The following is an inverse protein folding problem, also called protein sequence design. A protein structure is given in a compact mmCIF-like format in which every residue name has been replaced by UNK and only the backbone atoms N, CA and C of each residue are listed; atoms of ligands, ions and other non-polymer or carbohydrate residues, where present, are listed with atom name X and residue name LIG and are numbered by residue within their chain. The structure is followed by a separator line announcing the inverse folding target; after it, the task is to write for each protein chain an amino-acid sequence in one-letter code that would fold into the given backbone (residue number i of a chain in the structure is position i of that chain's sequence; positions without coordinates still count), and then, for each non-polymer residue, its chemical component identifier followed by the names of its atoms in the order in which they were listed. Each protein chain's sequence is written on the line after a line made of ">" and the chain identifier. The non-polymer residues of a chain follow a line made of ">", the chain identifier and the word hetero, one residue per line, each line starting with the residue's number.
data_IF_198958594015
#
_entry.id   IF_198958594015
#
_cell.length_a   1.000
_cell.length_b   1.000
_cell.length_c   1.000
_cell.angle_alpha   90.00
_cell.angle_beta   90.00
_cell.angle_gamma   90.00
#
_symmetry.space_group_name_H-M   'P 1'
#
loop_
_entity.id
_entity.type
_entity.pdbx_description
1 polymer ?
#
# COMPACT_ATOMS: atom_id res chain seq x y z
N UNK A 1 -22.19 12.19 -9.61
CA UNK A 1 -20.78 12.65 -8.29
C UNK A 1 -20.46 11.21 -7.67
N UNK A 2 -19.22 10.51 -8.29
CA UNK A 2 -19.14 8.78 -7.80
C UNK A 2 -18.00 8.75 -7.15
N UNK A 3 -18.36 8.11 -5.73
CA UNK A 3 -17.31 8.19 -4.78
C UNK A 3 -16.60 6.76 -5.46
N UNK A 4 -16.11 6.49 -6.83
CA UNK A 4 -15.75 5.54 -7.33
C UNK A 4 -14.33 4.53 -6.78
N UNK A 5 -13.86 4.40 -6.19
CA UNK A 5 -13.06 2.88 -6.04
C UNK A 5 -12.03 2.96 -4.79
N UNK A 6 -12.20 3.64 -3.87
CA UNK A 6 -11.46 3.36 -2.48
C UNK A 6 -12.30 2.24 -1.50
N UNK A 7 -11.43 0.93 -1.51
CA UNK A 7 -11.82 0.09 -0.91
C UNK A 7 -10.78 0.02 0.24
N UNK A 8 -11.35 -0.70 1.65
CA UNK A 8 -10.33 -0.77 2.66
C UNK A 8 -10.24 -2.40 2.62
N UNK A 9 -8.65 -2.50 2.90
CA UNK A 9 -8.36 -3.83 2.88
C UNK A 9 -7.26 -3.89 4.42
N UNK A 10 -7.11 -4.96 4.93
CA UNK A 10 -6.82 -4.79 6.15
C UNK A 10 -5.22 -5.44 5.96
N UNK A 11 -4.18 -4.79 6.89
CA UNK A 11 -2.69 -5.03 6.44
C UNK A 11 -2.35 -6.52 6.66
N UNK A 12 -1.93 -7.26 6.36
CA UNK A 12 -1.61 -8.61 6.48
C UNK A 12 -0.47 -8.67 7.33
N UNK A 13 0.47 -7.70 7.41
CA UNK A 13 1.26 -7.20 8.57
C UNK A 13 0.70 -7.04 10.02
N UNK A 14 0.32 -6.05 10.11
CA UNK A 14 -0.59 -5.65 11.42
C UNK A 14 -1.92 -5.57 11.58
N UNK A 15 -2.50 -6.29 10.85
CA UNK A 15 -4.28 -6.25 11.19
C UNK A 15 -5.15 -5.06 10.86
N UNK A 16 -4.38 -3.89 10.66
CA UNK A 16 -5.04 -2.34 10.87
C UNK A 16 -5.64 -2.43 9.32
N UNK A 17 -7.15 -2.19 9.33
CA UNK A 17 -7.67 -1.52 8.11
C UNK A 17 -7.37 -0.08 7.19
N UNK A 18 -6.95 -0.13 5.98
CA UNK A 18 -6.30 1.16 5.24
C UNK A 18 -7.30 0.93 4.16
N UNK A 19 -7.35 2.43 3.57
CA UNK A 19 -8.10 2.80 2.64
C UNK A 19 -7.17 2.43 1.04
N UNK A 20 -7.11 1.28 0.25
CA UNK A 20 -6.77 1.13 -0.58
C UNK A 20 -7.01 1.61 -2.06
N UNK A 21 -6.82 2.27 -2.57
CA UNK A 21 -6.81 3.03 -3.44
C UNK A 21 -6.58 2.82 -5.32
N UNK A 22 -6.13 0.94 -4.66
CA UNK A 22 -6.00 0.65 -6.55
C UNK A 22 -7.18 0.27 -7.12
N UNK A 23 -8.31 0.16 -7.07
CA UNK A 23 -9.79 0.38 -7.94
C UNK A 23 -10.18 1.99 -8.02
N UNK A 24 -9.28 3.20 -7.38
CA UNK A 24 -9.68 4.77 -7.41
C UNK A 24 -9.23 4.79 -8.81
N UNK A 25 -9.69 5.96 -10.04
CA UNK A 25 -9.19 6.72 -10.47
C UNK A 25 -7.75 7.70 -10.02
N UNK A 26 -7.47 7.69 -8.91
CA UNK A 26 -6.66 8.42 -8.74
C UNK A 26 -5.14 7.23 -8.09
N UNK A 27 -4.19 8.11 -8.45
CA UNK A 27 -2.95 7.12 -8.19
C UNK A 27 -2.65 6.59 -6.50
N UNK A 28 -2.65 5.47 -6.71
CA UNK A 28 -2.54 4.88 -5.10
C UNK A 28 -1.41 5.92 -4.19
N UNK A 29 -1.83 5.85 -3.43
CA UNK A 29 -0.91 6.68 -2.61
C UNK A 29 0.48 5.64 -1.77
N UNK A 30 0.26 4.74 -2.54
CA UNK A 30 1.42 3.47 -2.21
C UNK A 30 2.03 3.98 -3.37
N UNK A 31 2.05 4.76 -4.33
CA UNK A 31 3.14 4.69 -5.58
C UNK A 31 3.90 6.36 -4.93
N UNK A 32 3.34 7.01 -4.19
CA UNK A 32 4.32 8.03 -3.40
C UNK A 32 5.61 7.82 -2.90
N UNK A 33 5.59 6.26 -2.29
CA UNK A 33 6.38 5.56 -1.65
C UNK A 33 7.88 5.03 -2.55
N UNK A 34 8.86 5.26 -1.90
CA UNK A 34 9.91 4.88 -2.78
C UNK A 34 10.48 3.70 -2.03
N UNK A 35 10.21 2.38 -2.34
CA UNK A 35 10.49 1.28 -2.08
C UNK A 35 11.49 0.76 -2.90
N UNK A 36 12.94 0.31 -2.41
CA UNK A 36 14.14 -0.56 -2.93
C UNK A 36 13.42 -1.77 -3.55
N UNK A 37 13.84 -2.63 -4.87
CA UNK A 37 13.85 -3.88 -5.72
C UNK A 37 13.77 -4.98 -4.23
N UNK A 38 14.97 -4.88 -3.13
CA UNK A 38 14.96 -5.87 -2.75
C UNK A 38 13.77 -6.08 -1.32
N UNK A 39 12.96 -5.10 -0.93
CA UNK A 39 12.46 -5.20 0.19
C UNK A 39 10.54 -4.99 -0.64
N UNK A 40 10.78 -4.54 -1.90
CA UNK A 40 9.76 -5.16 -3.16
C UNK A 40 9.49 -6.78 -3.18
N UNK A 41 10.78 -7.17 -3.07
CA UNK A 41 10.71 -8.77 -3.51
C UNK A 41 10.18 -9.75 -2.50
N UNK A 42 10.43 -8.76 -0.82
CA UNK A 42 10.36 -9.40 0.33
C UNK A 42 8.87 -9.35 0.59
N UNK A 43 8.34 -8.14 0.01
CA UNK A 43 7.05 -7.73 0.54
C UNK A 43 6.22 -8.61 -0.40
N UNK A 44 6.40 -9.15 -1.46
CA UNK A 44 5.52 -10.47 -2.59
C UNK A 44 5.69 -11.56 -2.21
N UNK A 45 6.69 -11.62 -1.74
CA UNK A 45 7.51 -13.26 -0.83
C UNK A 45 6.67 -13.26 -0.04
N UNK A 46 6.22 -12.24 1.05
CA UNK A 46 6.02 -12.32 2.40
C UNK A 46 4.38 -12.17 2.74
N UNK A 47 3.97 -11.03 1.68
CA UNK A 47 2.62 -11.00 1.90
C UNK A 47 1.86 -10.60 0.49
N UNK A 48 1.17 -11.66 0.02
CA UNK A 48 0.05 -11.09 -0.92
C UNK A 48 -0.64 -10.21 -1.53
N UNK A 49 -0.54 -9.20 -1.32
CA UNK A 49 -1.08 -7.79 -1.64
C UNK A 49 -0.64 -6.75 -0.92
N UNK A 50 -1.36 -5.72 -1.50
CA UNK A 50 -1.31 -4.13 -0.38
C UNK A 50 -0.90 -3.99 1.21
N UNK A 51 -0.20 -3.61 1.89
CA UNK A 51 0.02 -3.62 3.46
C UNK A 51 -0.46 -1.76 3.27
N UNK A 52 -0.74 -1.42 4.64
CA UNK A 52 -1.15 -0.58 5.22
C UNK A 52 0.02 0.97 4.98
N UNK A 53 -0.38 2.11 5.14
CA UNK A 53 1.03 3.18 5.03
C UNK A 53 2.32 2.95 6.04
N UNK A 54 1.60 2.51 7.29
CA UNK A 54 2.39 2.79 8.11
C UNK A 54 3.59 1.38 8.11
N UNK A 55 3.00 0.00 7.49
CA UNK A 55 4.10 -0.80 7.36
C UNK A 55 4.45 -0.17 6.04
N UNK A 56 4.17 0.15 5.10
CA UNK A 56 5.36 0.16 3.81
C UNK A 56 6.31 1.64 4.37
N UNK A 57 6.24 2.36 5.41
CA UNK A 57 7.34 3.34 5.76
C UNK A 57 8.15 2.51 6.28
N UNK A 58 8.10 1.04 6.61
CA UNK A 58 9.49 0.84 7.52
C UNK A 58 9.77 -0.39 6.25
N UNK A 59 9.43 -0.43 5.15
CA UNK A 59 10.06 -0.92 3.96
C UNK A 59 10.49 0.27 2.89
N UNK A 60 9.97 1.75 2.57
CA UNK A 60 10.30 2.59 1.99
C UNK A 60 10.00 3.86 2.47
N UNK A 61 10.29 4.85 1.62
CA UNK A 61 10.43 6.08 2.14
C UNK A 61 9.52 7.13 1.45
N UNK A 62 8.47 7.59 2.03
CA UNK A 62 7.24 8.52 1.39
C UNK A 62 8.49 9.56 0.67
N UNK A 63 7.80 9.75 -1.01
CA UNK A 63 8.65 10.85 -1.57
C UNK A 63 7.89 11.97 -1.37
N UNK A 64 8.42 13.07 -0.85
CA UNK A 64 7.92 14.55 0.00
C UNK A 64 7.70 15.35 -1.44
#
# INVERSE_FOLDING_TARGET
>A
MEVVGVITKECPRCGTAFFCHSNAKTPCWCMDYSINSENLKVLGEKYNGCICPDCLKLYGQKKK
#
